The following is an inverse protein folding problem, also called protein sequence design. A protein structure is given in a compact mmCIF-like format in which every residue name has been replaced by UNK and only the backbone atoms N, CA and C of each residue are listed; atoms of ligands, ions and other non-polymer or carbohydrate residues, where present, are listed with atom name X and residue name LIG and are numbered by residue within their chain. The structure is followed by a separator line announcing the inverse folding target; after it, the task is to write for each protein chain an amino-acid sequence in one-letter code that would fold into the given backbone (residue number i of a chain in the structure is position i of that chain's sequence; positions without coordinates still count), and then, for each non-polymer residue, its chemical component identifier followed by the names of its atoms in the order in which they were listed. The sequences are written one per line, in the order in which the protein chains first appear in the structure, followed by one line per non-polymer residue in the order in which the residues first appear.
data_IF_742508192343
#
_entry.id   IF_742508192343
#
_cell.length_a   1.000
_cell.length_b   1.000
_cell.length_c   1.000
_cell.angle_alpha   90.00
_cell.angle_beta   90.00
_cell.angle_gamma   90.00
#
_symmetry.space_group_name_H-M   'P 1'
#
loop_
_entity.id
_entity.type
_entity.pdbx_description
1 polymer ?
#
# COMPACT_ATOMS: atom_id res chain seq x y z
N UNK A 1 1.56 -21.61 58.59
CA UNK A 1 0.07 -19.95 58.31
C UNK A 1 1.02 -19.54 56.68
N UNK A 2 0.09 -19.90 55.92
CA UNK A 2 0.11 -19.82 54.45
C UNK A 2 -0.82 -18.95 53.94
N UNK A 3 -0.04 -17.32 53.54
CA UNK A 3 -0.78 -16.84 53.07
C UNK A 3 -0.98 -16.68 51.61
N UNK A 4 -1.98 -16.97 50.85
CA UNK A 4 -2.14 -16.92 49.02
C UNK A 4 -2.62 -15.80 48.63
N UNK A 5 -2.00 -15.09 48.60
CA UNK A 5 -2.21 -13.58 47.56
C UNK A 5 -3.52 -13.89 45.86
N UNK A 6 -4.36 -13.99 45.98
CA UNK A 6 -5.19 -13.78 45.16
C UNK A 6 -4.90 -12.49 43.63
N UNK A 7 -4.47 -13.20 42.34
CA UNK A 7 -4.33 -12.45 41.36
C UNK A 7 -5.71 -12.03 41.28
N UNK A 8 -5.77 -10.92 41.16
CA UNK A 8 -6.77 -9.87 40.26
C UNK A 8 -7.14 -9.90 39.11
N UNK A 9 -8.04 -10.52 38.27
CA UNK A 9 -8.07 -10.70 36.43
C UNK A 9 -8.24 -9.37 36.38
N UNK A 10 -7.80 -8.00 35.45
CA UNK A 10 -8.67 -7.43 35.02
C UNK A 10 -9.48 -7.89 33.92
N UNK A 11 -10.74 -7.54 33.93
CA UNK A 11 -11.57 -7.62 32.89
C UNK A 11 -11.21 -6.55 32.31
N UNK A 12 -10.70 -6.55 31.24
CA UNK A 12 -11.50 -5.41 29.89
C UNK A 12 -12.62 -5.41 29.57
N UNK A 13 -13.21 -4.89 30.25
CA UNK A 13 -14.78 -5.05 28.95
C UNK A 13 -14.35 -4.04 27.84
N UNK A 14 -14.48 -5.17 27.10
CA UNK A 14 -14.69 -4.68 25.60
C UNK A 14 -15.89 -3.93 25.14
N UNK A 15 -16.46 -2.22 25.85
CA UNK A 15 -18.10 -1.88 25.19
C UNK A 15 -17.51 -1.66 23.83
N UNK A 16 -18.42 -2.52 23.02
CA UNK A 16 -18.94 -2.57 21.46
C UNK A 16 -19.19 -0.85 21.52
N UNK A 17 -18.71 0.15 20.59
CA UNK A 17 -19.23 1.31 20.32
C UNK A 17 -20.40 1.88 19.62
N UNK A 18 -20.67 0.24 18.33
CA UNK A 18 -21.86 0.78 17.66
C UNK A 18 -23.13 0.53 18.64
N UNK A 19 -23.24 -0.21 19.77
CA UNK A 19 -24.16 -0.08 20.12
C UNK A 19 -24.94 1.16 20.98
N UNK A 20 -23.70 2.11 21.29
CA UNK A 20 -24.22 3.44 21.50
C UNK A 20 -24.77 3.92 20.97
N UNK A 21 -24.71 4.08 19.93
CA UNK A 21 -25.45 5.02 18.50
C UNK A 21 -26.60 5.00 17.86
N UNK A 22 -27.36 3.86 18.52
CA UNK A 22 -29.08 3.55 18.26
C UNK A 22 -29.92 3.44 19.13
N UNK A 23 -29.26 4.38 20.24
CA UNK A 23 -30.74 4.85 21.44
C UNK A 23 -31.13 6.16 21.59
N UNK A 24 -30.32 6.85 20.99
CA UNK A 24 -31.38 8.39 20.36
C UNK A 24 -31.95 8.47 19.14
N UNK A 25 -32.67 7.44 18.34
CA UNK A 25 -33.74 7.79 17.44
C UNK A 25 -34.52 6.95 17.29
N UNK A 26 -35.49 7.25 18.11
CA UNK A 26 -37.00 6.96 18.14
C UNK A 26 -37.67 7.77 18.92
N UNK A 27 -38.40 9.05 18.32
CA UNK A 27 -39.66 9.93 18.34
C UNK A 27 -39.61 11.06 17.10
N UNK A 28 -40.54 10.83 16.46
CA UNK A 28 -40.72 12.28 15.67
C UNK A 28 -40.05 11.73 14.20
N UNK A 29 -40.23 11.20 13.41
CA UNK A 29 -41.43 12.28 11.87
C UNK A 29 -41.40 10.88 11.00
N UNK A 30 -42.89 11.05 10.53
CA UNK A 30 -43.63 10.26 9.52
C UNK A 30 -43.31 11.57 8.01
N UNK A 31 -42.10 11.56 7.37
CA UNK A 31 -42.03 12.35 5.91
C UNK A 31 -41.45 11.68 5.33
N UNK A 32 -42.02 11.79 3.87
CA UNK A 32 -40.73 10.82 3.00
C UNK A 32 -39.66 11.76 2.96
N UNK A 33 -38.75 11.16 3.03
CA UNK A 33 -36.92 11.99 2.32
C UNK A 33 -36.54 10.59 1.66
N UNK A 34 -35.58 10.78 0.62
CA UNK A 34 -34.98 10.07 0.40
C UNK A 34 -33.71 9.81 1.13
N UNK A 35 -33.18 8.21 1.41
CA UNK A 35 -32.27 7.87 2.18
C UNK A 35 -30.83 8.45 2.16
N UNK A 36 -30.29 9.52 1.04
CA UNK A 36 -30.01 9.60 0.75
C UNK A 36 -29.19 11.26 1.30
N UNK A 37 -30.90 11.95 1.56
CA UNK A 37 -30.50 13.64 2.37
C UNK A 37 -30.49 13.22 3.90
N UNK A 38 -30.16 12.07 4.32
CA UNK A 38 -30.12 11.76 5.90
C UNK A 38 -28.32 11.79 6.15
N UNK A 39 -27.84 11.36 5.10
CA UNK A 39 -26.34 11.54 5.25
C UNK A 39 -25.87 12.68 5.02
N UNK A 40 -26.45 13.59 4.26
CA UNK A 40 -26.49 15.07 4.37
C UNK A 40 -26.67 16.27 5.35
N UNK A 41 -26.27 15.49 6.68
CA UNK A 41 -26.37 16.91 7.76
C UNK A 41 -24.90 17.67 7.32
N UNK A 42 -25.14 18.77 6.61
CA UNK A 42 -24.03 19.66 6.71
C UNK A 42 -23.41 20.21 7.95
N UNK A 43 -21.96 19.90 8.15
CA UNK A 43 -21.28 20.63 9.35
C UNK A 43 -21.70 21.34 10.22
N UNK A 44 -22.03 22.47 9.75
CA UNK A 44 -22.95 23.73 10.69
C UNK A 44 -24.37 23.42 10.93
N UNK A 45 -25.18 22.54 10.63
CA UNK A 45 -26.53 22.16 10.88
C UNK A 45 -26.10 21.78 12.57
N UNK A 46 -25.03 21.19 12.69
CA UNK A 46 -24.87 20.72 13.82
C UNK A 46 -24.31 21.81 15.59
N UNK A 47 -24.41 22.87 14.66
CA UNK A 47 -24.43 24.02 16.04
C UNK A 47 -25.08 24.68 16.34
N UNK A 48 -25.54 23.88 17.11
CA UNK A 48 -26.72 24.21 18.21
C UNK A 48 -26.16 25.66 19.04
N UNK A 49 -26.58 26.85 19.57
CA UNK A 49 -25.83 27.60 20.40
C UNK A 49 -26.66 27.79 21.83
N UNK A 50 -25.57 27.08 22.83
CA UNK A 50 -26.30 27.21 24.45
C UNK A 50 -27.09 28.39 24.80
N UNK A 51 -28.05 28.04 25.84
CA UNK A 51 -28.60 29.01 26.03
C UNK A 51 -28.12 30.42 26.35
N UNK A 52 -27.09 30.46 26.06
CA UNK A 52 -25.93 31.81 26.44
C UNK A 52 -25.39 32.40 24.86
N UNK A 53 -26.28 31.56 23.78
CA UNK A 53 -25.32 31.75 22.88
C UNK A 53 -24.06 31.86 22.48
N UNK A 54 -23.28 31.22 23.33
CA UNK A 54 -21.75 30.65 23.30
C UNK A 54 -22.02 29.05 22.25
N UNK A 55 -20.92 29.28 21.10
CA UNK A 55 -20.77 28.53 20.20
C UNK A 55 -19.54 26.98 20.68
N UNK A 56 -18.72 27.92 21.78
CA UNK A 56 -17.57 27.52 22.08
C UNK A 56 -17.37 26.39 22.83
N UNK A 57 -18.34 25.80 23.58
CA UNK A 57 -18.76 24.35 24.28
C UNK A 57 -19.11 23.39 22.90
N UNK A 58 -19.59 23.83 22.03
CA UNK A 58 -19.68 22.59 20.95
C UNK A 58 -18.80 22.62 20.15
N UNK A 59 -18.00 23.88 19.46
CA UNK A 59 -16.61 23.78 18.91
C UNK A 59 -15.67 22.79 19.62
N UNK A 60 -15.88 22.79 21.12
CA UNK A 60 -14.77 21.91 21.36
C UNK A 60 -15.01 20.85 22.03
N UNK A 61 -16.27 20.43 21.78
CA UNK A 61 -16.93 18.64 21.73
C UNK A 61 -16.64 18.34 20.45
N UNK A 62 -16.70 19.12 19.47
CA UNK A 62 -16.14 18.51 18.00
C UNK A 62 -14.94 18.74 17.79
N UNK A 63 -13.91 19.54 18.32
CA UNK A 63 -12.76 18.74 18.21
C UNK A 63 -11.90 18.33 19.05
N UNK A 64 -12.63 17.65 20.52
CA UNK A 64 -12.67 16.28 21.09
C UNK A 64 -12.97 14.89 20.79
N UNK A 65 -14.49 15.39 19.72
CA UNK A 65 -14.94 14.18 19.35
C UNK A 65 -13.90 13.72 17.64
N UNK A 66 -13.16 15.39 16.90
CA UNK A 66 -12.38 14.65 16.00
C UNK A 66 -10.87 14.04 16.44
N UNK A 67 -10.40 14.81 17.54
CA UNK A 67 -9.37 14.44 18.69
C UNK A 67 -9.52 12.68 18.62
N UNK A 68 -10.27 12.38 18.86
CA UNK A 68 -11.32 10.85 19.74
C UNK A 68 -11.06 10.21 18.11
N UNK A 69 -11.81 10.39 17.30
CA UNK A 69 -11.63 9.64 15.67
C UNK A 69 -10.25 9.60 15.17
N UNK A 70 -9.25 10.67 15.40
CA UNK A 70 -7.79 10.43 15.15
C UNK A 70 -6.94 9.64 15.80
N UNK A 71 -7.58 9.63 17.17
CA UNK A 71 -6.79 8.37 17.86
C UNK A 71 -7.56 6.65 17.94
N UNK A 72 -8.60 6.90 17.80
CA UNK A 72 -9.32 5.67 17.35
C UNK A 72 -9.09 5.06 15.99
N UNK A 73 -8.81 5.71 15.32
CA UNK A 73 -8.38 5.62 13.73
C UNK A 73 -6.80 4.87 14.00
N UNK A 74 -7.22 3.08 13.96
CA UNK A 74 -6.26 2.16 13.52
C UNK A 74 -5.42 2.36 12.74
N UNK A 75 -4.42 3.30 12.78
CA UNK A 75 -3.34 3.67 11.52
C UNK A 75 -2.46 2.65 12.55
N UNK A 76 -2.24 1.33 11.67
CA UNK A 76 -1.12 0.51 11.55
C UNK A 76 -0.24 1.45 11.38
N UNK A 77 0.53 1.71 12.65
CA UNK A 77 1.44 2.45 12.57
C UNK A 77 3.30 1.79 11.57
N UNK A 78 2.94 2.19 10.33
CA UNK A 78 3.34 1.71 9.45
C UNK A 78 4.91 2.49 9.60
N UNK A 79 5.73 1.53 10.84
CA UNK A 79 6.75 1.92 11.23
C UNK A 79 7.86 2.42 9.36
N UNK A 80 7.14 3.02 9.12
CA UNK A 80 9.12 3.61 7.88
C UNK A 80 9.85 3.60 8.53
N UNK A 81 11.26 3.06 8.34
CA UNK A 81 12.46 3.07 8.38
C UNK A 81 12.84 3.87 8.27
N UNK A 82 13.73 5.26 8.40
CA UNK A 82 14.20 6.25 8.27
C UNK A 82 15.11 6.14 6.90
N UNK A 83 15.56 5.02 6.75
CA UNK A 83 16.28 4.27 5.52
C UNK A 83 15.31 3.43 5.03
N UNK A 84 15.09 3.95 3.40
CA UNK A 84 14.42 2.40 2.86
C UNK A 84 15.15 1.66 1.73
N UNK A 85 15.28 0.17 1.66
CA UNK A 85 15.68 0.28 0.74
C UNK A 85 14.56 -0.64 -0.54
N UNK A 86 14.12 0.05 -1.59
CA UNK A 86 13.27 0.00 -2.36
C UNK A 86 14.21 -0.86 -3.50
N UNK A 87 13.54 -2.41 -4.06
CA UNK A 87 13.41 -2.58 -5.46
C UNK A 87 12.55 -2.49 -6.36
N UNK A 88 12.64 -1.37 -7.22
CA UNK A 88 11.21 -1.47 -8.33
C UNK A 88 11.58 -2.59 -9.27
N UNK A 89 10.69 -3.47 -9.66
CA UNK A 89 10.55 -4.23 -10.29
C UNK A 89 9.33 -3.96 -11.91
N UNK A 90 10.26 -4.02 -12.82
CA UNK A 90 8.89 -3.76 -14.26
C UNK A 90 8.81 -5.06 -15.12
N UNK A 91 7.62 -5.17 -15.21
CA UNK A 91 7.75 -6.55 -15.85
C UNK A 91 7.89 -5.41 -17.70
N UNK A 92 8.54 -6.37 -18.09
CA UNK A 92 8.79 -6.05 -19.66
C UNK A 92 8.39 -7.36 -20.73
N UNK A 93 7.67 -7.73 -20.13
CA UNK A 93 6.47 -9.17 -20.48
C UNK A 93 5.99 -8.44 -22.37
N UNK A 94 6.09 -9.63 -23.48
CA UNK A 94 4.85 -9.19 -24.34
C UNK A 94 3.51 -8.31 -24.08
N UNK A 95 2.44 -8.81 -22.95
CA UNK A 95 1.51 -8.03 -22.47
C UNK A 95 1.84 -6.36 -22.12
N UNK A 96 3.16 -6.28 -22.03
CA UNK A 96 3.27 -4.44 -22.06
C UNK A 96 2.83 -4.01 -23.19
N UNK A 97 2.84 -4.38 -24.21
CA UNK A 97 2.65 -4.08 -25.78
C UNK A 97 1.29 -2.99 -26.14
N UNK A 98 0.38 -3.73 -25.02
CA UNK A 98 -0.54 -3.69 -25.52
C UNK A 98 -1.44 -1.82 -25.23
N UNK A 99 -2.23 -1.28 -25.86
CA UNK A 99 -2.33 -0.14 -26.09
C UNK A 99 -3.58 0.38 -25.76
N UNK A 100 -4.16 -0.57 -24.16
CA UNK A 100 -5.36 -0.14 -23.51
C UNK A 100 -5.04 1.21 -22.96
N UNK A 101 -3.81 1.01 -22.55
CA UNK A 101 -3.29 2.34 -21.35
C UNK A 101 -2.45 3.29 -22.61
N UNK A 102 -2.97 4.56 -23.47
CA UNK A 102 -2.35 5.26 -23.93
C UNK A 102 -1.15 6.05 -23.51
N UNK A 103 0.03 5.91 -24.60
CA UNK A 103 0.68 5.17 -25.78
C UNK A 103 0.30 3.70 -25.69
N UNK A 104 1.43 3.15 -24.37
CA UNK A 104 1.12 1.71 -24.27
C UNK A 104 1.59 1.61 -23.36
N UNK A 105 1.07 0.66 -22.58
CA UNK A 105 1.37 -0.18 -21.02
C UNK A 105 2.80 -0.03 -20.69
N UNK A 106 3.82 -0.03 -21.76
CA UNK A 106 5.25 -0.24 -21.62
C UNK A 106 5.51 1.29 -21.31
N UNK A 107 5.17 2.31 -22.55
CA UNK A 107 5.44 3.53 -22.16
C UNK A 107 4.51 4.30 -21.16
N UNK A 108 3.68 4.12 -20.58
CA UNK A 108 3.31 4.71 -19.62
C UNK A 108 4.17 4.26 -18.12
N UNK A 109 4.25 3.01 -18.20
CA UNK A 109 5.29 2.64 -16.80
C UNK A 109 6.51 3.68 -17.11
N UNK A 110 7.50 3.38 -18.11
CA UNK A 110 8.64 3.79 -17.96
C UNK A 110 8.15 5.51 -17.67
N UNK A 111 7.47 6.12 -18.03
CA UNK A 111 7.54 7.53 -17.80
C UNK A 111 7.10 7.41 -16.29
N UNK A 112 5.92 6.55 -15.79
CA UNK A 112 5.70 6.93 -14.57
C UNK A 112 7.05 6.59 -13.48
N UNK A 113 7.91 5.61 -13.90
CA UNK A 113 9.09 4.66 -13.41
C UNK A 113 9.46 5.97 -13.15
N UNK A 114 9.97 7.15 -14.24
CA UNK A 114 11.05 7.66 -14.08
C UNK A 114 10.51 9.00 -13.25
N UNK A 115 9.22 9.22 -13.51
CA UNK A 115 8.91 10.15 -12.21
C UNK A 115 8.69 9.99 -10.62
N UNK A 116 8.52 8.48 -10.30
CA UNK A 116 8.47 8.29 -9.24
C UNK A 116 10.24 8.16 -8.96
N UNK A 117 10.97 7.52 -9.57
CA UNK A 117 12.76 7.81 -8.83
C UNK A 117 12.99 9.10 -8.73
N UNK A 118 12.54 10.11 -9.32
CA UNK A 118 13.02 11.34 -8.92
C UNK A 118 11.80 12.11 -7.44
N UNK A 119 10.46 11.58 -7.52
CA UNK A 119 9.93 11.81 -5.91
C UNK A 119 10.49 11.08 -5.05
N UNK A 120 10.63 9.76 -5.37
CA UNK A 120 11.49 8.85 -4.16
C UNK A 120 12.61 9.48 -3.60
N UNK A 121 13.69 9.86 -4.74
CA UNK A 121 14.98 10.57 -3.54
C UNK A 121 14.81 11.90 -3.08
N UNK A 122 13.70 12.64 -3.68
CA UNK A 122 13.34 14.20 -2.97
C UNK A 122 12.48 14.04 -1.88
N UNK A 123 12.04 12.86 -1.77
CA UNK A 123 11.14 12.31 -0.52
C UNK A 123 11.79 12.14 0.68
N UNK A 124 13.05 11.41 0.11
CA UNK A 124 13.73 10.06 1.05
C UNK A 124 15.23 10.13 0.26
N UNK A 125 15.80 11.38 0.73
CA UNK A 125 17.30 11.33 0.36
C UNK A 125 18.51 10.48 0.63
N UNK A 126 18.20 10.02 2.50
CA UNK A 126 18.86 8.67 2.15
C UNK A 126 18.72 7.16 2.10
N UNK A 127 17.43 7.10 1.43
CA UNK A 127 17.30 5.88 0.75
C UNK A 127 17.90 5.25 -0.47
N UNK A 128 18.33 4.09 -0.62
CA UNK A 128 18.12 3.43 -1.65
C UNK A 128 17.26 2.45 -2.45
N UNK A 129 17.49 2.72 -3.95
CA UNK A 129 16.89 2.31 -4.90
C UNK A 129 17.29 1.05 -5.79
N UNK A 130 16.75 0.24 -6.32
CA UNK A 130 17.28 -0.92 -7.42
C UNK A 130 16.51 -1.00 -8.11
N UNK A 131 16.45 -1.42 -9.64
CA UNK A 131 15.67 -1.55 -10.68
C UNK A 131 15.86 -2.64 -11.52
N UNK A 132 14.91 -3.94 -10.82
CA UNK A 132 14.83 -5.21 -11.96
C UNK A 132 13.65 -4.90 -12.78
N UNK A 133 13.86 -5.61 -14.19
CA UNK A 133 12.93 -6.51 -14.91
C UNK A 133 12.86 -7.70 -15.18
N UNK A 134 11.28 -7.84 -15.46
CA UNK A 134 11.31 -9.26 -16.32
C UNK A 134 11.04 -9.48 -17.57
N UNK A 135 11.60 -10.48 -18.27
CA UNK A 135 11.09 -10.66 -19.35
C UNK A 135 11.72 -12.27 -19.56
N UNK A 136 11.32 -12.92 -20.56
CA UNK A 136 11.59 -14.28 -21.22
C UNK A 136 11.53 -15.01 -19.71
N UNK A 137 10.31 -14.73 -18.78
CA UNK A 137 10.85 -16.11 -17.63
C UNK A 137 11.51 -15.53 -16.90
N UNK A 138 12.65 -14.94 -17.22
CA UNK A 138 14.12 -14.65 -16.15
C UNK A 138 13.76 -12.45 -15.66
N UNK A 139 14.33 -12.82 -14.09
CA UNK A 139 14.41 -11.51 -13.93
C UNK A 139 15.88 -10.92 -14.20
N UNK A 140 16.03 -9.93 -14.48
CA UNK A 140 17.07 -9.30 -14.86
C UNK A 140 17.51 -7.97 -14.09
N UNK A 141 18.70 -7.98 -13.48
CA UNK A 141 19.08 -6.73 -12.55
C UNK A 141 19.81 -5.44 -13.15
N UNK A 142 18.79 -4.38 -13.53
CA UNK A 142 19.16 -3.47 -14.26
C UNK A 142 20.25 -1.99 -13.52
N UNK A 143 19.88 -2.05 -12.38
CA UNK A 143 20.83 -1.36 -11.44
C UNK A 143 20.94 -1.91 -10.00
N UNK A 144 21.70 -1.72 -9.70
CA UNK A 144 21.81 -2.37 -7.49
C UNK A 144 21.50 -1.02 -6.92
N UNK A 145 21.29 -1.46 -5.61
CA UNK A 145 20.83 -0.68 -4.73
C UNK A 145 22.01 0.44 -4.37
N UNK A 146 21.23 1.91 -4.93
CA UNK A 146 22.30 3.04 -4.55
C UNK A 146 21.47 3.92 -4.74
N UNK A 147 22.13 5.21 -4.22
CA UNK A 147 21.22 6.33 -3.44
C UNK A 147 21.56 7.52 -4.73
N UNK A 148 21.98 7.24 -5.64
CA UNK A 148 22.30 8.47 -6.94
C UNK A 148 20.98 7.88 -7.80
N UNK A 149 20.25 9.35 -8.00
CA UNK A 149 18.63 8.92 -8.93
C UNK A 149 19.21 8.47 -10.37
N UNK A 150 20.39 9.72 -10.89
CA UNK A 150 20.93 9.60 -12.18
C UNK A 150 21.27 8.22 -12.72
N UNK A 151 21.75 7.38 -12.11
CA UNK A 151 22.15 6.25 -12.77
C UNK A 151 20.75 5.13 -12.92
N UNK A 152 19.69 5.08 -12.15
CA UNK A 152 18.85 4.71 -12.35
C UNK A 152 17.80 5.26 -13.74
N UNK A 153 17.57 6.40 -13.67
CA UNK A 153 17.05 7.31 -14.50
C UNK A 153 17.85 6.79 -16.10
N UNK A 154 18.66 7.13 -16.40
CA UNK A 154 20.12 6.40 -17.04
C UNK A 154 19.82 4.74 -17.88
N UNK A 155 19.51 3.89 -16.72
CA UNK A 155 19.34 2.71 -16.65
C UNK A 155 17.69 2.68 -17.64
N UNK A 156 16.87 3.57 -17.15
CA UNK A 156 15.21 3.52 -17.50
C UNK A 156 15.20 3.98 -18.62
N UNK A 157 16.31 5.03 -19.64
CA UNK A 157 16.07 5.57 -20.65
C UNK A 157 16.77 4.67 -21.68
N UNK A 158 17.93 3.81 -20.84
CA UNK A 158 18.29 2.88 -22.26
C UNK A 158 17.14 1.64 -23.10
N UNK A 159 17.13 1.96 -24.64
CA UNK A 159 16.07 1.45 -25.24
C UNK A 159 16.44 0.33 -25.21
N UNK A 160 17.46 -0.45 -25.11
CA UNK A 160 17.90 -2.58 -24.89
C UNK A 160 16.82 -2.77 -23.68
N UNK A 161 17.40 -1.60 -22.66
CA UNK A 161 16.45 -2.08 -21.39
C UNK A 161 14.88 -2.00 -21.40
N UNK A 162 14.17 -1.29 -22.62
CA UNK A 162 12.72 -1.31 -23.09
C UNK A 162 12.40 -2.50 -23.94
N UNK A 163 13.02 -3.20 -23.99
CA UNK A 163 12.94 -4.02 -25.38
C UNK A 163 11.65 -5.61 -24.51
N UNK A 164 10.47 -5.49 -24.95
CA UNK A 164 9.66 -6.43 -24.13
C UNK A 164 9.74 -7.94 -25.21
N UNK A 165 9.86 -8.79 -24.28
CA UNK A 165 9.89 -10.07 -24.70
C UNK A 165 9.15 -11.39 -23.74
N UNK A 166 8.90 -12.27 -24.45
CA UNK A 166 7.95 -13.76 -23.92
C UNK A 166 6.96 -13.22 -22.60
N UNK A 167 7.00 -14.37 -22.11
CA UNK A 167 5.54 -14.61 -20.57
C UNK A 167 7.15 -14.05 -19.08
N UNK A 168 6.23 -13.19 -18.70
CA UNK A 168 7.06 -12.83 -17.01
C UNK A 168 7.28 -13.77 -16.01
N UNK A 169 8.02 -14.54 -15.15
CA UNK A 169 8.14 -15.24 -13.94
C UNK A 169 7.94 -13.86 -12.92
N UNK A 170 7.00 -13.87 -11.96
CA UNK A 170 6.90 -13.40 -11.02
C UNK A 170 8.15 -13.99 -9.53
N UNK A 171 8.30 -15.00 -9.74
CA UNK A 171 8.55 -15.81 -8.57
C UNK A 171 10.59 -15.42 -8.92
N UNK A 172 11.22 -15.80 -10.05
CA UNK A 172 11.96 -15.30 -10.45
C UNK A 172 12.60 -13.79 -9.73
N UNK A 173 11.63 -12.84 -9.73
CA UNK A 173 11.83 -11.41 -9.73
C UNK A 173 11.73 -11.48 -7.94
N UNK A 174 11.08 -12.23 -7.67
CA UNK A 174 10.94 -11.87 -6.05
C UNK A 174 11.87 -12.80 -5.29
N UNK A 175 12.18 -13.61 -5.86
CA UNK A 175 13.59 -14.22 -5.13
C UNK A 175 15.03 -13.77 -5.36
N UNK A 176 14.87 -12.75 -6.63
CA UNK A 176 16.32 -12.15 -7.14
C UNK A 176 16.32 -10.90 -6.03
N UNK A 177 15.12 -10.20 -6.38
CA UNK A 177 15.14 -9.11 -4.95
C UNK A 177 15.12 -9.31 -3.77
N UNK A 178 14.69 -10.36 -2.95
CA UNK A 178 14.90 -10.98 -2.02
C UNK A 178 16.37 -10.91 -1.03
N UNK A 179 16.74 -11.91 -1.91
CA UNK A 179 18.36 -12.16 -2.19
C UNK A 179 19.24 -10.87 -1.75
N UNK A 180 18.80 -10.32 -2.23
CA UNK A 180 19.59 -8.78 -2.66
C UNK A 180 19.55 -8.05 -1.38
N UNK A 181 17.84 -8.03 -0.96
CA UNK A 181 17.78 -7.23 0.18
C UNK A 181 18.29 -7.56 1.70
N UNK A 182 18.26 -9.37 1.51
CA UNK A 182 18.68 -9.76 3.00
C UNK A 182 19.77 -9.37 3.50
N UNK A 183 20.61 -9.28 2.50
CA UNK A 183 22.19 -8.79 2.80
C UNK A 183 21.75 -7.11 3.52
N UNK A 184 20.90 -6.50 3.33
CA UNK A 184 20.67 -4.91 3.78
C UNK A 184 20.74 -5.14 5.40
N UNK A 185 21.27 -3.96 6.01
CA UNK A 185 20.74 -3.76 7.57
C UNK A 185 19.82 -3.87 7.88
N UNK A 186 18.71 -4.25 9.02
CA UNK A 186 17.93 -4.52 9.65
C UNK A 186 17.45 -2.83 9.93
N UNK A 187 17.88 -1.97 10.00
CA UNK A 187 17.37 -0.78 10.84
C UNK A 187 16.67 -0.40 9.42
N UNK A 188 17.30 -0.68 8.34
CA UNK A 188 16.57 -0.25 7.26
C UNK A 188 14.71 -1.05 6.74
N UNK A 189 14.25 -0.25 6.10
CA UNK A 189 12.91 -1.15 5.54
C UNK A 189 13.21 -1.77 3.96
N UNK A 190 13.10 -2.94 4.04
CA UNK A 190 12.85 -3.95 2.97
C UNK A 190 11.67 -4.16 2.00
N UNK A 191 12.02 -3.27 0.89
CA UNK A 191 10.54 -3.10 0.10
C UNK A 191 10.86 -3.56 -1.02
N UNK A 192 9.94 -3.75 -1.68
CA UNK A 192 9.48 -4.01 -3.32
C UNK A 192 8.53 -3.59 -3.93
N UNK A 193 8.67 -3.07 -4.81
CA UNK A 193 7.58 -2.19 -5.87
C UNK A 193 7.57 -3.36 -6.83
N UNK A 194 6.21 -3.80 -7.41
CA UNK A 194 6.07 -4.60 -8.92
C UNK A 194 5.18 -3.89 -9.47
N UNK A 195 5.60 -3.41 -10.63
CA UNK A 195 4.85 -3.12 -11.52
C UNK A 195 4.57 -4.15 -13.10
N UNK A 196 3.43 -4.66 -12.74
CA UNK A 196 2.96 -5.63 -13.83
C UNK A 196 1.83 -5.87 -14.72
N UNK A 197 2.26 -5.95 -16.10
CA UNK A 197 1.26 -5.73 -17.39
C UNK A 197 0.39 -7.32 -17.50
N UNK A 198 0.65 -8.48 -17.22
CA UNK A 198 0.28 -9.34 -17.69
C UNK A 198 -0.80 -10.35 -16.82
N UNK A 199 -1.32 -10.71 -16.83
CA UNK A 199 -2.33 -11.90 -16.50
C UNK A 199 -2.13 -13.18 -15.47
N UNK A 200 -0.97 -13.51 -16.43
CA UNK A 200 -0.17 -14.89 -16.02
C UNK A 200 1.03 -14.92 -15.45
N UNK A 201 1.72 -15.66 -15.04
CA UNK A 201 2.94 -15.76 -14.27
C UNK A 201 3.41 -17.77 -14.92
N UNK A 202 4.51 -17.33 -15.09
CA UNK A 202 5.78 -18.62 -16.02
C UNK A 202 6.57 -18.81 -14.88
N UNK A 203 5.98 -19.14 -13.69
CA UNK A 203 7.01 -19.60 -12.68
C UNK A 203 7.66 -20.83 -12.49
N UNK A 204 9.07 -20.77 -12.02
CA UNK A 204 9.45 -22.54 -12.56
C UNK A 204 9.21 -23.11 -10.62
N UNK A 205 8.57 -23.28 -9.88
CA UNK A 205 7.88 -23.03 -8.68
C UNK A 205 7.11 -23.09 -8.14
N UNK A 206 6.91 -23.37 -6.45
CA UNK A 206 5.89 -22.90 -5.96
C UNK A 206 6.00 -21.70 -5.56
N UNK A 207 5.06 -20.12 -5.91
CA UNK A 207 5.55 -19.02 -5.47
C UNK A 207 5.19 -18.98 -3.94
N UNK A 208 4.20 -19.71 -3.48
CA UNK A 208 3.57 -19.84 -1.69
C UNK A 208 4.98 -20.11 -1.51
N UNK A 209 5.98 -20.63 -1.83
CA UNK A 209 7.10 -20.93 -1.00
C UNK A 209 7.78 -19.48 -0.81
N UNK A 210 8.08 -18.68 -1.90
CA UNK A 210 8.47 -17.90 -2.00
C UNK A 210 8.42 -16.09 -1.04
N UNK A 211 6.49 -16.38 -1.07
CA UNK A 211 5.78 -15.70 -0.26
C UNK A 211 6.38 -15.78 1.30
N UNK A 212 6.24 -17.11 1.33
CA UNK A 212 6.24 -17.50 2.77
C UNK A 212 8.21 -16.84 3.36
N UNK A 213 8.94 -16.96 2.07
CA UNK A 213 10.43 -16.89 2.88
C UNK A 213 10.59 -15.21 2.61
N UNK A 214 9.91 -14.84 1.94
CA UNK A 214 9.79 -12.45 1.98
C UNK A 214 8.84 -12.19 3.20
N UNK A 215 7.83 -12.78 3.87
CA UNK A 215 7.34 -12.86 5.04
C UNK A 215 8.52 -13.07 6.13
N UNK A 216 8.99 -14.70 6.10
CA UNK A 216 10.08 -14.45 7.16
C UNK A 216 11.50 -13.45 7.09
N UNK A 217 11.55 -12.53 6.27
CA UNK A 217 12.67 -11.64 6.11
C UNK A 217 12.39 -10.47 6.10
N UNK A 218 11.06 -10.30 6.18
CA UNK A 218 10.25 -9.24 6.45
C UNK A 218 10.18 -7.76 5.40
N UNK A 219 9.63 -8.60 4.25
CA UNK A 219 10.26 -7.63 2.86
C UNK A 219 8.54 -7.72 2.43
N UNK A 220 8.50 -6.43 2.56
CA UNK A 220 7.47 -5.85 2.21
C UNK A 220 7.26 -5.71 0.57
N UNK A 221 6.25 -6.35 0.03
CA UNK A 221 5.86 -6.02 -1.78
C UNK A 221 4.72 -5.62 -1.27
N UNK A 222 4.39 -4.80 -2.77
CA UNK A 222 3.41 -3.37 -2.95
C UNK A 222 3.49 -3.74 -4.41
N UNK A 223 2.22 -4.25 -4.94
CA UNK A 223 1.64 -4.47 -6.35
C UNK A 223 0.93 -3.38 -7.02
N UNK A 224 1.20 -3.33 -8.33
CA UNK A 224 0.56 -2.29 -9.05
C UNK A 224 0.37 -2.87 -10.00
N UNK A 225 -0.87 -3.77 -10.82
CA UNK A 225 -1.35 -4.06 -11.25
C UNK A 225 -2.10 -3.10 -12.88
N UNK A 226 -1.68 -3.21 -14.45
CA UNK A 226 -2.07 -2.80 -15.03
C UNK A 226 -3.30 -3.15 -16.12
N UNK A 227 -3.46 -4.19 -16.00
CA UNK A 227 -4.29 -5.57 -16.32
C UNK A 227 -5.86 -5.88 -15.63
N UNK A 228 -5.71 -6.74 -15.10
CA UNK A 228 -6.44 -7.06 -13.73
C UNK A 228 -6.04 -7.54 -12.80
N UNK A 229 -6.87 -8.03 -11.66
CA UNK A 229 -6.43 -8.55 -10.24
C UNK A 229 -5.92 -9.78 -10.43
N UNK A 230 -5.09 -9.58 -10.13
CA UNK A 230 -4.65 -11.48 -10.36
C UNK A 230 -4.24 -11.98 -8.57
N UNK A 231 -5.25 -12.88 -8.51
CA UNK A 231 -5.30 -13.69 -7.12
C UNK A 231 -3.93 -13.99 -5.94
N UNK A 232 -2.86 -14.33 -6.54
CA UNK A 232 -1.32 -14.47 -6.24
C UNK A 232 -0.80 -12.99 -6.08
N UNK A 233 -0.93 -12.27 -6.50
CA UNK A 233 -0.50 -10.89 -6.26
C UNK A 233 -1.38 -10.06 -5.24
N UNK A 234 -2.34 -10.59 -4.53
CA UNK A 234 -3.79 -10.36 -3.75
C UNK A 234 -2.94 -10.87 -2.77
N UNK A 235 -2.45 -12.45 -2.43
CA UNK A 235 -2.20 -13.01 -1.32
C UNK A 235 -0.73 -12.55 -1.35
N UNK A 236 0.13 -12.12 -1.71
CA UNK A 236 1.20 -11.44 -2.12
C UNK A 236 1.06 -10.74 -1.06
N UNK A 237 0.57 -9.30 -1.39
CA UNK A 237 0.66 -8.06 -0.89
C UNK A 237 0.01 -8.23 0.85
N UNK A 238 -0.91 -8.98 0.87
CA UNK A 238 -1.97 -9.31 2.07
C UNK A 238 -0.73 -9.60 3.34
N UNK A 239 0.09 -10.86 2.87
CA UNK A 239 0.98 -11.44 3.55
C UNK A 239 2.10 -10.75 3.91
N UNK A 240 2.41 -10.24 2.77
CA UNK A 240 3.79 -9.22 3.12
C UNK A 240 3.77 -7.44 3.62
N UNK A 241 2.25 -7.68 4.48
CA UNK A 241 2.12 -6.04 4.90
C UNK A 241 1.94 -4.87 3.74
N UNK A 242 2.00 -5.54 2.37
CA UNK A 242 2.34 -4.47 1.69
C UNK A 242 1.19 -3.57 0.79
N UNK A 243 1.24 -2.86 -0.47
CA UNK A 243 -0.46 -1.89 -0.81
C UNK A 243 -0.54 -2.87 -1.85
N UNK A 244 -1.75 -3.18 -2.26
CA UNK A 244 -2.23 -3.47 -3.68
C UNK A 244 -2.51 -1.92 -4.43
N UNK A 245 -2.66 -1.74 -5.78
CA UNK A 245 -3.32 -0.47 -6.03
C UNK A 245 -3.88 -1.18 -7.77
N UNK A 246 -4.84 -1.11 -7.79
CA UNK A 246 -5.02 -1.57 -9.56
C UNK A 246 -5.66 -0.46 -10.31
N UNK A 247 -5.36 0.01 -11.05
CA UNK A 247 -5.39 0.47 -12.22
C UNK A 247 -6.98 0.41 -12.60
N UNK A 248 -8.14 0.90 -12.47
CA UNK A 248 -9.14 1.45 -12.54
C UNK A 248 -8.95 2.14 -13.76
N UNK A 249 -9.44 1.69 -15.15
CA UNK A 249 -9.14 1.71 -16.17
C UNK A 249 -10.48 2.64 -16.04
N UNK A 250 -11.18 3.82 -16.01
CA UNK A 250 -12.30 4.22 -16.33
C UNK A 250 -12.18 4.52 -17.68
N UNK A 251 -13.31 3.62 -18.23
CA UNK A 251 -13.54 3.76 -20.01
C UNK A 251 -14.71 5.28 -20.30
#
# INVERSE_FOLDING_TARGET
MSGRRAAKKDDDEYIDIDDAIDTHENEDAQQGGYSWEEEYKRSWDVLQEDAEGRLSSVVAHLQQQMKRRRLLRDTATVQRGIIRHLFLVIDLSEAMNEKDLRPSRLELTLTYAKQFVTEYFDQNPISQLGIMVIRDGVAERLTDLSGNPTDHLRALKNKRNQETSGEPSLQNALDMACASLVNVPSHGSREILVIYGSLTTCDPGDIYDTIAQLKKENVRVSFVGLAAEIQVCRTLCKETNGNKKLKKIQC
#
